data_IF_934221105939
#
_entry.id   IF_934221105939
#
_cell.length_a   1.000
_cell.length_b   1.000
_cell.length_c   1.000
_cell.angle_alpha   90.00
_cell.angle_beta   90.00
_cell.angle_gamma   90.00
#
_symmetry.space_group_name_H-M   'P 1'
#
loop_
_entity.id
_entity.type
_entity.pdbx_description
1 polymer ?
#
# COMPACT_ATOMS: atom_id res chain seq x y z
N UNK A 1 9.60 14.89 5.22
CA UNK A 1 9.65 16.65 4.22
C UNK A 1 8.60 17.09 4.89
N UNK A 2 8.64 18.58 5.35
CA UNK A 2 8.07 19.55 6.00
C UNK A 2 6.58 19.83 5.78
N UNK A 3 5.81 20.32 6.40
CA UNK A 3 4.51 20.87 6.21
C UNK A 3 4.61 21.74 5.11
N UNK A 4 5.22 22.89 5.19
CA UNK A 4 4.75 23.78 4.46
C UNK A 4 5.48 23.43 3.18
N UNK A 5 6.53 22.71 2.92
CA UNK A 5 6.80 21.92 1.53
C UNK A 5 6.07 21.21 0.73
N UNK A 6 5.36 20.45 1.42
CA UNK A 6 4.29 19.50 0.94
C UNK A 6 3.15 20.61 0.22
N UNK A 7 2.35 21.32 1.00
CA UNK A 7 1.88 22.07 0.32
C UNK A 7 1.87 22.91 -0.63
N UNK A 8 3.34 23.72 -0.60
CA UNK A 8 3.78 24.50 -1.72
C UNK A 8 4.05 23.62 -3.06
N UNK A 9 4.54 22.01 -2.86
CA UNK A 9 4.67 21.24 -3.84
C UNK A 9 3.32 20.93 -4.40
N UNK A 10 1.79 20.80 -3.30
CA UNK A 10 1.13 20.78 -4.13
C UNK A 10 0.12 21.38 -4.60
N UNK A 11 0.47 23.27 -4.32
CA UNK A 11 0.11 24.34 -5.04
C UNK A 11 0.83 24.39 -6.55
N UNK A 12 1.80 24.09 -6.42
CA UNK A 12 2.80 23.79 -7.95
C UNK A 12 2.11 23.03 -8.90
N UNK A 13 1.67 21.79 -8.42
CA UNK A 13 0.43 20.90 -9.08
C UNK A 13 -0.58 21.22 -9.77
N UNK A 14 -0.89 22.45 -9.17
CA UNK A 14 -2.14 22.81 -9.45
C UNK A 14 -2.15 23.95 -10.78
N UNK A 15 -1.02 24.35 -11.13
CA UNK A 15 -0.38 25.28 -11.98
C UNK A 15 -0.21 24.47 -12.98
N UNK A 16 -1.58 24.82 -13.94
CA UNK A 16 -1.70 24.07 -15.65
C UNK A 16 -1.32 24.93 -16.83
N UNK A 17 -1.50 26.55 -16.35
CA UNK A 17 -0.98 27.33 -17.17
C UNK A 17 0.21 28.14 -16.32
N UNK A 18 1.20 28.18 -16.88
CA UNK A 18 2.50 29.04 -16.29
C UNK A 18 1.81 30.51 -16.37
N UNK A 19 1.30 31.10 -17.66
CA UNK A 19 1.18 32.61 -17.71
C UNK A 19 0.10 33.09 -17.01
N UNK A 20 -0.65 32.19 -16.58
CA UNK A 20 -1.99 32.64 -14.96
C UNK A 20 -1.62 31.64 -14.23
N UNK A 21 -0.61 31.77 -13.35
CA UNK A 21 -0.39 30.88 -12.06
C UNK A 21 -1.55 30.85 -11.03
N UNK A 22 -1.44 32.17 -10.64
CA UNK A 22 -3.18 32.16 -9.55
C UNK A 22 -4.17 32.03 -10.07
N UNK A 23 -4.66 32.34 -11.11
CA UNK A 23 -6.15 31.51 -11.88
C UNK A 23 -5.92 30.14 -12.51
N UNK A 24 -4.77 29.34 -12.27
CA UNK A 24 -4.86 28.26 -12.35
C UNK A 24 -4.69 27.39 -11.29
N UNK A 25 -4.61 27.92 -10.26
CA UNK A 25 -4.37 27.25 -8.75
C UNK A 25 -6.06 27.46 -8.12
N UNK A 26 -6.62 28.34 -8.43
CA UNK A 26 -7.82 28.64 -8.11
C UNK A 26 -9.72 28.47 -8.67
N UNK A 27 -8.46 27.99 -9.85
CA UNK A 27 -9.63 27.12 -10.97
C UNK A 27 -9.46 25.32 -10.52
N UNK A 28 -7.99 24.93 -10.37
CA UNK A 28 -7.94 24.01 -9.46
C UNK A 28 -8.93 23.46 -8.44
N UNK A 29 -8.82 23.88 -7.85
CA UNK A 29 -9.08 24.17 -6.08
C UNK A 29 -10.48 23.92 -6.01
N UNK A 30 -11.51 24.84 -7.00
CA UNK A 30 -12.78 24.56 -6.81
C UNK A 30 -13.35 23.54 -7.30
N UNK A 31 -12.67 22.87 -8.47
CA UNK A 31 -12.54 21.37 -9.12
C UNK A 31 -12.09 20.14 -8.19
N UNK A 32 -11.21 20.38 -7.17
CA UNK A 32 -10.99 19.55 -6.10
C UNK A 32 -11.83 19.42 -5.04
N UNK A 33 -12.53 21.21 -4.62
CA UNK A 33 -13.97 20.72 -3.31
C UNK A 33 -14.77 20.21 -4.08
N UNK A 34 -15.33 20.61 -5.71
CA UNK A 34 -16.39 20.10 -6.31
C UNK A 34 -16.28 18.18 -6.33
N UNK A 35 -15.03 18.12 -6.64
CA UNK A 35 -14.78 16.39 -6.70
C UNK A 35 -15.27 15.68 -5.48
N UNK A 36 -14.49 16.41 -4.07
CA UNK A 36 -14.68 15.90 -2.41
C UNK A 36 -16.17 16.62 -2.29
N UNK A 37 -16.86 17.19 -2.62
CA UNK A 37 -18.22 17.37 -2.01
C UNK A 37 -19.16 15.94 -2.96
N UNK A 38 -18.85 15.99 -4.19
CA UNK A 38 -19.28 14.61 -4.83
C UNK A 38 -19.22 13.23 -4.52
N UNK A 39 -18.22 13.14 -3.70
CA UNK A 39 -17.47 11.77 -3.19
C UNK A 39 -18.71 11.53 -2.38
N UNK A 40 -19.41 12.21 -1.32
CA UNK A 40 -20.38 11.81 -0.80
C UNK A 40 -21.73 11.03 -0.91
N UNK A 41 -21.94 11.56 -2.90
CA UNK A 41 -23.01 10.84 -3.29
C UNK A 41 -22.43 9.56 -3.89
N UNK A 42 -21.13 9.00 -4.07
CA UNK A 42 -20.81 7.72 -4.98
C UNK A 42 -21.03 7.19 -3.44
N UNK A 43 -21.24 5.10 -4.63
CA UNK A 43 -21.03 4.21 -3.59
C UNK A 43 -19.99 4.32 -3.62
N UNK A 44 -20.03 3.30 -2.26
CA UNK A 44 -18.50 2.71 -1.87
C UNK A 44 -17.19 2.10 -2.60
N UNK A 45 -17.91 1.57 -3.74
CA UNK A 45 -16.99 1.09 -4.21
C UNK A 45 -16.37 1.72 -5.66
N UNK A 46 -16.73 3.07 -6.03
CA UNK A 46 -15.99 3.82 -6.31
C UNK A 46 -14.79 5.05 -5.97
N UNK A 47 -14.18 4.43 -7.00
CA UNK A 47 -12.32 5.29 -6.21
C UNK A 47 -12.83 6.30 -6.77
N UNK A 48 -12.57 7.30 -5.29
CA UNK A 48 -12.14 8.47 -4.94
C UNK A 48 -11.04 8.73 -4.79
N UNK A 49 -10.56 10.11 -4.67
CA UNK A 49 -9.36 10.70 -3.93
C UNK A 49 -8.99 10.09 -2.88
N UNK A 50 -9.86 10.26 -1.63
CA UNK A 50 -10.06 9.95 -0.60
C UNK A 50 -10.28 8.26 -0.46
N UNK A 51 -10.71 7.73 -1.01
CA UNK A 51 -11.04 6.14 -0.77
C UNK A 51 -9.67 5.98 -1.87
N UNK A 52 -9.15 5.83 -1.91
CA UNK A 52 -7.94 5.51 -2.64
C UNK A 52 -6.46 4.62 -1.80
N UNK A 53 -6.87 3.65 -1.96
CA UNK A 53 -5.87 2.88 -0.69
C UNK A 53 -4.66 3.50 -0.83
N UNK A 54 -4.64 3.47 0.43
CA UNK A 54 -2.51 3.95 0.78
C UNK A 54 -1.33 3.04 0.18
N UNK A 55 0.02 3.50 -0.32
CA UNK A 55 0.79 2.72 -1.29
C UNK A 55 0.76 1.38 -0.57
N UNK A 56 0.43 0.95 0.61
CA UNK A 56 0.91 0.15 1.66
C UNK A 56 -0.87 -0.33 1.86
N UNK A 57 -0.98 -0.67 1.29
CA UNK A 57 -2.54 -1.01 1.66
C UNK A 57 -2.97 -2.35 0.73
N UNK A 58 -2.30 -3.48 1.11
CA UNK A 58 -2.58 -4.70 0.61
C UNK A 58 -4.01 -5.34 -0.06
N UNK A 59 -4.83 -4.24 0.03
CA UNK A 59 -6.12 -4.54 -0.26
C UNK A 59 -6.92 -5.59 0.85
N UNK A 60 -6.54 -6.20 1.73
CA UNK A 60 -6.38 -7.38 2.74
C UNK A 60 -6.65 -8.61 1.32
N UNK A 61 -6.10 -8.60 0.24
CA UNK A 61 -5.92 -9.68 -0.35
C UNK A 61 -5.37 -11.01 0.64
N UNK A 62 -6.45 -11.65 0.99
CA UNK A 62 -5.90 -13.31 2.00
C UNK A 62 -5.07 -13.76 1.19
N UNK A 63 -3.98 -14.39 1.03
CA UNK A 63 -3.21 -15.70 0.23
C UNK A 63 -4.71 -16.58 0.85
N UNK A 64 -4.74 -17.35 -0.42
CA UNK A 64 -5.39 -19.39 -0.12
C UNK A 64 -3.64 -19.92 -0.20
N UNK A 65 -3.66 -20.66 1.29
CA UNK A 65 -3.09 -21.35 1.56
C UNK A 65 -4.06 -22.87 1.40
N UNK A 66 -3.41 -23.35 0.76
CA UNK A 66 -4.29 -25.10 0.56
C UNK A 66 -3.77 -26.02 1.72
N UNK A 67 -3.36 -25.37 2.67
CA UNK A 67 -2.95 -26.14 4.25
C UNK A 67 -3.43 -24.82 5.57
N UNK A 68 -4.12 -24.86 6.92
CA UNK A 68 -4.04 -24.29 7.49
C UNK A 68 -2.63 -23.92 8.22
N UNK A 69 -2.68 -22.72 8.04
CA UNK A 69 -1.29 -21.44 8.11
C UNK A 69 -1.72 -20.28 9.60
N UNK A 70 -0.81 -20.63 10.15
CA UNK A 70 -1.46 -19.56 11.76
C UNK A 70 -1.19 -17.69 10.93
N UNK A 71 -2.18 -17.73 11.43
CA UNK A 71 -2.31 -15.96 11.36
C UNK A 71 -1.24 -14.77 10.95
N UNK A 72 -0.09 -15.45 11.58
CA UNK A 72 1.50 -14.98 11.39
C UNK A 72 2.06 -14.67 10.28
N UNK A 73 1.62 -15.65 9.50
CA UNK A 73 2.10 -16.06 8.07
C UNK A 73 1.24 -16.13 6.91
N UNK A 74 0.09 -15.76 7.11
CA UNK A 74 -1.15 -15.30 6.50
C UNK A 74 -0.92 -13.85 5.49
N UNK A 75 -0.06 -13.62 6.31
CA UNK A 75 0.03 -12.12 5.32
C UNK A 75 0.43 -11.77 4.18
N UNK A 76 -0.24 -11.25 3.32
CA UNK A 76 0.88 -11.05 1.56
C UNK A 76 1.37 -9.99 1.20
N UNK A 77 2.76 -10.52 1.44
CA UNK A 77 3.70 -9.18 1.60
C UNK A 77 4.03 -8.78 0.23
N UNK A 78 3.96 -7.23 -0.19
CA UNK A 78 3.98 -6.89 -1.88
C UNK A 78 5.39 -6.60 -2.07
N UNK A 79 5.78 -7.73 -2.55
CA UNK A 79 6.98 -7.04 -3.31
C UNK A 79 7.24 -6.12 -4.31
N UNK A 80 8.50 -5.12 -3.41
CA UNK A 80 8.39 -3.97 -4.11
C UNK A 80 9.78 -3.97 -5.58
N UNK A 81 9.73 -3.59 -6.53
CA UNK A 81 10.83 -3.96 -7.61
C UNK A 81 10.60 -4.94 -8.57
N UNK A 82 11.44 -5.19 -9.03
CA UNK A 82 11.49 -6.76 -10.67
C UNK A 82 11.63 -7.67 -9.53
N UNK A 83 10.92 -8.51 -9.41
CA UNK A 83 10.61 -9.85 -9.18
C UNK A 83 11.74 -10.50 -9.59
N UNK A 84 12.76 -11.70 -8.50
CA UNK A 84 13.28 -12.51 -9.45
C UNK A 84 12.71 -13.60 -8.64
N UNK A 85 12.95 -14.83 -9.59
CA UNK A 85 12.41 -15.87 -9.06
C UNK A 85 13.66 -16.79 -8.87
N UNK A 86 13.83 -17.30 -7.69
CA UNK A 86 15.39 -17.78 -7.02
C UNK A 86 14.65 -19.06 -6.34
N UNK A 87 15.45 -20.59 -6.79
CA UNK A 87 15.34 -21.54 -6.02
C UNK A 87 16.05 -21.71 -4.79
N UNK A 88 15.82 -21.62 -3.73
CA UNK A 88 16.64 -21.91 -2.26
C UNK A 88 17.04 -23.17 -2.17
N UNK A 89 18.62 -23.16 -2.51
CA UNK A 89 19.40 -24.21 -1.75
C UNK A 89 18.96 -25.21 -0.44
N UNK A 90 19.27 -27.23 -0.71
CA UNK A 90 18.60 -27.13 -0.25
C UNK A 90 19.10 -27.45 1.67
N UNK A 91 19.96 -26.35 1.69
CA UNK A 91 21.01 -26.02 2.82
C UNK A 91 20.39 -24.96 3.42
N UNK A 92 19.45 -23.99 2.49
CA UNK A 92 19.00 -22.69 2.78
C UNK A 92 17.39 -23.06 3.55
N UNK A 93 17.02 -24.11 2.96
CA UNK A 93 15.93 -24.39 3.45
C UNK A 93 15.64 -25.34 4.64
N UNK A 94 16.99 -25.88 5.10
CA UNK A 94 17.03 -26.73 6.52
C UNK A 94 17.41 -25.60 7.55
N UNK A 95 18.00 -24.40 7.01
CA UNK A 95 18.38 -23.59 8.18
C UNK A 95 16.94 -22.53 7.95
N UNK A 96 16.48 -22.20 6.92
CA UNK A 96 15.11 -21.75 7.58
C UNK A 96 14.17 -22.37 7.88
N UNK A 97 14.35 -23.39 7.82
CA UNK A 97 13.16 -24.53 8.78
C UNK A 97 13.79 -24.39 10.03
N UNK A 98 15.28 -24.87 10.67
CA UNK A 98 15.26 -24.50 12.08
C UNK A 98 15.08 -23.36 12.61
N UNK A 99 15.23 -22.58 11.53
CA UNK A 99 15.13 -20.81 12.21
C UNK A 99 13.44 -20.66 12.84
N UNK A 100 12.66 -20.83 11.73
CA UNK A 100 11.44 -20.93 11.81
C UNK A 100 11.01 -21.34 13.57
N UNK A 101 11.01 -22.55 13.44
CA UNK A 101 11.25 -23.66 14.39
C UNK A 101 11.87 -22.90 15.65
N UNK A 102 12.75 -22.74 16.06
CA UNK A 102 13.51 -22.11 17.25
C UNK A 102 13.20 -20.86 17.47
N UNK A 103 12.95 -20.12 16.75
CA UNK A 103 12.31 -18.78 16.56
C UNK A 103 11.27 -17.92 16.84
N UNK A 104 9.92 -18.83 16.50
CA UNK A 104 8.75 -18.41 16.33
C UNK A 104 7.92 -19.08 17.17
N UNK A 105 7.60 -18.26 18.71
CA UNK A 105 6.36 -18.98 19.76
C UNK A 105 5.48 -19.69 18.52
N UNK A 106 4.65 -19.03 17.99
CA UNK A 106 3.59 -19.93 17.07
C UNK A 106 3.55 -21.16 16.77
N UNK A 107 5.00 -22.17 16.37
CA UNK A 107 4.65 -23.11 15.72
C UNK A 107 5.83 -24.09 17.04
N UNK A 108 5.57 -23.40 18.36
CA UNK A 108 6.27 -23.78 19.36
C UNK A 108 5.17 -25.31 19.99
N UNK A 109 4.45 -25.41 19.57
CA UNK A 109 3.49 -26.47 19.11
C UNK A 109 3.56 -27.70 18.66
N UNK A 110 4.05 -27.54 17.59
CA UNK A 110 4.62 -28.16 16.66
C UNK A 110 5.84 -28.77 16.84
N UNK A 111 6.91 -28.38 17.67
CA UNK A 111 7.72 -29.06 17.95
C UNK A 111 8.10 -30.18 18.43
N UNK A 112 7.29 -30.95 18.57
CA UNK A 112 7.54 -32.19 19.20
C UNK A 112 7.61 -33.60 18.65
#
# INVERSE_FOLDING_TARGET
MYPFERYMFHLKRKVKNLSKVEGSIVAQSVNEEASQFAEYYFPSDVQTKSRRPARHDDRNERAMYPVVVPELFSQVGRVSGKRKKRKLSEEECSHLHKYIVTNCEAIAEYER
#
